data_IF_382213458193
#
_entry.id   IF_382213458193
#
_cell.length_a   1.000
_cell.length_b   1.000
_cell.length_c   1.000
_cell.angle_alpha   90.00
_cell.angle_beta   90.00
_cell.angle_gamma   90.00
#
_symmetry.space_group_name_H-M   'P 1'
#
loop_
_entity.id
_entity.type
_entity.pdbx_description
1 polymer ?
#
# COMPACT_ATOMS: atom_id res chain seq x y z
N UNK A 1 6.58 5.75 -29.11
CA UNK A 1 6.78 4.46 -28.77
C UNK A 1 8.23 3.99 -29.24
N UNK A 2 8.95 3.25 -28.35
CA UNK A 2 10.32 2.58 -28.59
C UNK A 2 9.49 1.06 -29.03
N UNK A 3 10.02 1.16 -30.75
CA UNK A 3 10.00 -0.94 -31.19
C UNK A 3 10.94 -1.45 -31.09
N UNK A 4 11.33 -2.25 -30.29
CA UNK A 4 12.88 -3.04 -30.17
C UNK A 4 12.55 -3.73 -31.53
N UNK A 5 13.36 -3.83 -32.58
CA UNK A 5 13.50 -3.91 -33.88
C UNK A 5 14.35 -5.39 -34.00
N UNK A 6 15.62 -5.30 -33.34
CA UNK A 6 16.75 -6.17 -33.62
C UNK A 6 17.27 -6.79 -32.41
N UNK A 7 17.51 -8.18 -32.58
CA UNK A 7 18.73 -8.69 -31.22
C UNK A 7 19.81 -9.01 -31.66
N UNK A 8 20.72 -8.32 -31.63
CA UNK A 8 22.16 -9.71 -31.93
C UNK A 8 22.55 -10.26 -30.73
N UNK A 9 22.32 -11.62 -30.60
CA UNK A 9 22.93 -12.30 -29.52
C UNK A 9 24.24 -13.05 -29.62
N UNK A 10 24.81 -12.32 -30.94
CA UNK A 10 26.53 -13.14 -31.02
C UNK A 10 27.34 -12.34 -30.26
N UNK A 11 27.45 -11.48 -29.90
CA UNK A 11 28.78 -10.55 -29.10
C UNK A 11 28.22 -10.46 -27.69
N UNK A 12 27.25 -10.99 -27.10
CA UNK A 12 26.93 -10.58 -25.87
C UNK A 12 26.16 -9.05 -25.66
N UNK A 13 26.17 -7.86 -26.54
CA UNK A 13 25.66 -6.91 -26.83
C UNK A 13 24.40 -6.82 -27.40
N UNK A 14 23.44 -6.56 -26.66
CA UNK A 14 22.37 -6.42 -27.20
C UNK A 14 22.03 -4.71 -28.17
N UNK A 15 21.50 -5.00 -28.68
CA UNK A 15 21.20 -3.45 -29.86
C UNK A 15 19.87 -3.27 -29.10
N UNK A 16 19.40 -2.42 -29.10
CA UNK A 16 17.92 -2.05 -29.02
C UNK A 16 17.73 -0.99 -30.13
N UNK A 17 17.09 -1.04 -31.23
CA UNK A 17 17.07 -0.07 -32.26
C UNK A 17 15.49 0.75 -31.99
N UNK A 18 15.10 1.91 -31.24
CA UNK A 18 14.32 2.63 -30.83
C UNK A 18 14.03 3.58 -31.71
N UNK A 19 13.10 3.73 -32.55
CA UNK A 19 11.78 4.71 -33.38
C UNK A 19 11.11 5.60 -33.04
N UNK A 20 11.78 6.87 -32.01
CA UNK A 20 11.06 7.99 -31.74
C UNK A 20 10.34 8.89 -32.64
N UNK A 21 9.36 7.67 -33.43
CA UNK A 21 8.32 8.63 -34.35
C UNK A 21 8.88 9.16 -35.59
N UNK A 22 8.06 9.79 -36.14
CA UNK A 22 8.43 9.82 -38.06
C UNK A 22 9.49 11.03 -37.94
N UNK A 23 9.87 11.98 -37.35
CA UNK A 23 10.31 13.21 -37.10
C UNK A 23 12.27 13.04 -36.57
N UNK A 24 12.37 12.01 -35.57
CA UNK A 24 13.65 11.94 -34.91
C UNK A 24 14.01 10.56 -35.52
N UNK A 25 15.55 10.61 -35.85
CA UNK A 25 16.40 9.28 -36.10
C UNK A 25 16.04 8.31 -34.83
N UNK A 26 16.67 7.06 -35.35
CA UNK A 26 16.59 6.32 -34.54
C UNK A 26 17.78 6.13 -33.62
N UNK A 27 17.44 6.08 -32.22
CA UNK A 27 18.44 5.68 -31.38
C UNK A 27 18.43 4.47 -30.99
N UNK A 28 20.24 3.89 -30.95
CA UNK A 28 20.64 2.71 -30.95
C UNK A 28 21.07 2.26 -29.19
N UNK A 29 20.64 2.01 -28.50
CA UNK A 29 20.21 1.54 -27.02
C UNK A 29 21.07 -0.12 -27.48
N UNK A 30 22.76 0.20 -26.25
CA UNK A 30 23.59 -1.10 -26.12
C UNK A 30 23.33 -1.19 -24.64
N UNK A 31 22.87 -2.83 -24.83
CA UNK A 31 23.07 -3.32 -23.37
C UNK A 31 23.36 -4.13 -23.24
N UNK A 32 24.71 -4.25 -21.66
CA UNK A 32 25.35 -5.20 -21.82
C UNK A 32 24.98 -6.93 -21.30
N UNK A 33 23.92 -6.53 -20.74
CA UNK A 33 22.85 -7.72 -19.87
C UNK A 33 21.74 -8.24 -20.41
N UNK A 34 21.17 -9.16 -21.54
CA UNK A 34 20.15 -9.70 -21.82
C UNK A 34 19.21 -9.77 -20.70
N UNK A 35 19.26 -9.33 -19.49
CA UNK A 35 18.18 -9.84 -18.34
C UNK A 35 17.70 -8.42 -17.88
N UNK A 36 18.11 -7.58 -18.57
CA UNK A 36 17.50 -5.96 -18.57
C UNK A 36 16.26 -5.64 -20.00
N UNK A 37 16.35 -6.98 -20.71
CA UNK A 37 15.14 -6.76 -22.01
C UNK A 37 13.93 -7.26 -21.59
N UNK A 38 13.37 -6.97 -21.37
CA UNK A 38 11.18 -7.72 -21.17
C UNK A 38 11.10 -6.98 -22.68
N UNK A 39 10.37 -8.22 -23.42
CA UNK A 39 9.29 -8.12 -24.69
C UNK A 39 8.29 -7.96 -23.96
N UNK A 40 7.76 -6.29 -24.88
CA UNK A 40 7.14 -5.81 -24.42
C UNK A 40 5.64 -6.21 -25.46
N UNK A 41 4.47 -7.14 -25.33
CA UNK A 41 3.59 -7.34 -26.29
C UNK A 41 2.42 -6.06 -26.12
N UNK A 42 2.38 -5.33 -27.00
CA UNK A 42 1.64 -3.72 -27.29
C UNK A 42 -0.13 -4.28 -27.44
N UNK A 43 -0.65 -5.81 -28.01
CA UNK A 43 -1.32 -6.00 -28.47
C UNK A 43 -1.99 -6.87 -27.55
N UNK A 44 -1.51 -7.48 -26.47
CA UNK A 44 -2.36 -8.43 -25.36
C UNK A 44 -3.51 -7.92 -24.50
N UNK A 45 -4.63 -8.22 -24.57
CA UNK A 45 -5.44 -7.82 -23.13
C UNK A 45 -4.96 -8.50 -21.73
N UNK A 46 -4.93 -7.70 -21.22
CA UNK A 46 -4.82 -7.41 -19.38
C UNK A 46 -5.91 -8.52 -19.13
N UNK A 47 -5.52 -9.63 -18.37
CA UNK A 47 -5.84 -11.29 -17.77
C UNK A 47 -5.13 -10.89 -16.54
N UNK A 48 -6.16 -10.96 -15.36
CA UNK A 48 -5.73 -11.78 -13.84
C UNK A 48 -4.30 -12.66 -14.23
N UNK A 49 -3.35 -12.45 -13.26
CA UNK A 49 -2.54 -13.49 -13.39
C UNK A 49 -1.47 -13.15 -14.31
N UNK A 50 -1.57 -12.00 -15.83
CA UNK A 50 -0.65 -11.52 -16.16
C UNK A 50 0.43 -10.46 -15.50
N UNK A 51 1.85 -10.91 -16.04
CA UNK A 51 2.78 -9.80 -15.59
C UNK A 51 3.26 -8.49 -16.64
N UNK A 52 2.73 -7.28 -16.33
CA UNK A 52 3.11 -6.18 -16.42
C UNK A 52 3.87 -5.16 -15.88
N UNK A 53 4.74 -4.37 -16.69
CA UNK A 53 5.29 -3.14 -16.22
C UNK A 53 4.11 -1.78 -16.60
N UNK A 54 4.26 -0.88 -15.34
CA UNK A 54 3.64 0.27 -14.80
C UNK A 54 4.74 1.30 -15.31
N UNK A 55 3.99 2.70 -16.38
CA UNK A 55 4.37 3.41 -17.75
C UNK A 55 3.09 4.59 -17.06
N UNK A 56 3.95 5.14 -17.98
CA UNK A 56 2.75 6.39 -17.94
C UNK A 56 2.23 8.01 -16.83
N UNK A 57 2.41 7.22 -15.90
CA UNK A 57 2.03 7.52 -14.36
C UNK A 57 3.28 8.95 -14.20
N UNK A 58 1.93 10.00 -14.70
CA UNK A 58 2.58 11.26 -14.02
C UNK A 58 2.35 11.74 -12.77
N UNK A 59 1.46 11.17 -12.01
CA UNK A 59 1.44 11.71 -10.00
C UNK A 59 2.63 10.99 -9.32
N UNK A 60 3.17 9.43 -10.07
CA UNK A 60 3.55 8.70 -9.24
C UNK A 60 4.60 8.32 -10.32
N UNK A 61 5.65 8.83 -10.86
CA UNK A 61 6.79 8.95 -11.73
C UNK A 61 7.73 7.78 -11.04
N UNK A 62 7.64 7.40 -10.11
CA UNK A 62 8.99 7.09 -9.04
C UNK A 62 7.88 5.26 -9.15
N UNK A 63 6.95 5.25 -9.65
CA UNK A 63 6.17 3.38 -9.67
C UNK A 63 6.30 3.38 -11.49
N UNK A 64 7.14 4.33 -12.41
CA UNK A 64 7.15 3.74 -13.93
C UNK A 64 8.54 3.40 -14.19
N UNK A 65 8.52 1.72 -14.46
CA UNK A 65 9.58 0.93 -14.52
C UNK A 65 9.25 -0.20 -13.88
N UNK A 66 8.35 -0.24 -12.79
CA UNK A 66 8.09 -1.38 -11.77
C UNK A 66 7.19 -2.35 -12.66
N UNK A 67 7.54 -3.47 -11.74
CA UNK A 67 7.18 -4.86 -12.38
C UNK A 67 5.84 -4.96 -11.32
N UNK A 68 4.50 -5.26 -12.04
CA UNK A 68 3.44 -5.78 -11.40
C UNK A 68 3.02 -6.78 -11.94
N UNK A 69 1.92 -7.80 -11.08
CA UNK A 69 1.40 -9.02 -11.22
C UNK A 69 -0.24 -8.34 -11.72
N UNK A 70 -0.92 -8.66 -12.41
CA UNK A 70 -2.90 -7.59 -12.65
C UNK A 70 -3.22 -8.95 -11.17
N UNK A 71 -4.34 -7.89 -10.85
CA UNK A 71 -4.98 -8.99 -9.69
C UNK A 71 -6.20 -9.12 -9.85
N UNK A 72 -6.51 -7.98 -10.30
CA UNK A 72 -7.60 -7.86 -11.12
C UNK A 72 -8.34 -6.93 -11.89
N UNK A 73 -9.09 -7.28 -12.85
CA UNK A 73 -9.98 -6.30 -13.82
C UNK A 73 -11.32 -5.52 -13.59
N UNK A 74 -11.05 -4.50 -13.75
CA UNK A 74 -12.54 -4.33 -13.64
C UNK A 74 -12.95 -3.24 -14.99
N UNK A 75 -14.28 -4.38 -15.35
CA UNK A 75 -14.58 -4.46 -16.89
C UNK A 75 -14.67 -2.99 -17.61
N UNK A 76 -16.09 -2.19 -16.71
CA UNK A 76 -16.59 -1.04 -16.70
C UNK A 76 -15.56 0.38 -16.32
N UNK A 77 -14.39 0.12 -15.91
CA UNK A 77 -14.20 1.22 -14.88
C UNK A 77 -12.38 1.52 -16.05
N UNK A 78 -12.16 0.86 -16.79
CA UNK A 78 -10.54 0.76 -17.02
C UNK A 78 -9.55 1.21 -16.22
N UNK A 79 -10.15 0.04 -14.70
CA UNK A 79 -9.09 0.54 -13.77
C UNK A 79 -8.72 -0.89 -13.24
N UNK A 80 -7.44 -1.30 -13.19
CA UNK A 80 -7.08 -2.41 -13.03
C UNK A 80 -6.24 -2.44 -11.29
N UNK A 81 -6.30 -3.48 -10.97
CA UNK A 81 -5.75 -3.26 -9.61
C UNK A 81 -4.40 -4.82 -9.92
N UNK A 82 -2.75 -4.25 -9.70
CA UNK A 82 -1.90 -4.65 -9.42
C UNK A 82 -1.05 -4.86 -8.63
N UNK A 83 -0.56 -5.99 -8.18
CA UNK A 83 0.76 -6.18 -7.00
C UNK A 83 1.86 -6.03 -8.09
N UNK A 84 2.49 -4.96 -6.89
CA UNK A 84 3.81 -4.64 -7.44
C UNK A 84 4.62 -5.95 -6.93
N UNK A 85 5.63 -6.77 -8.01
CA UNK A 85 6.62 -7.88 -7.62
C UNK A 85 7.32 -7.76 -6.39
N UNK A 86 8.17 -6.49 -6.32
CA UNK A 86 9.20 -6.25 -5.36
C UNK A 86 8.49 -6.55 -4.12
N UNK A 87 7.54 -5.54 -4.29
CA UNK A 87 7.33 -4.72 -2.15
C UNK A 87 5.92 -5.48 -1.86
N UNK A 88 5.04 -6.04 -3.04
CA UNK A 88 3.59 -7.00 -2.38
C UNK A 88 2.69 -5.53 -2.20
N UNK A 89 2.96 -4.55 -2.81
CA UNK A 89 1.30 -3.86 -2.76
C UNK A 89 0.83 -3.82 -3.66
N UNK A 90 -0.11 -3.43 -2.81
CA UNK A 90 -1.25 -3.25 -4.51
C UNK A 90 -1.88 -1.87 -4.65
N UNK A 91 -1.68 -1.33 -6.29
CA UNK A 91 -2.19 0.00 -6.46
C UNK A 91 -3.13 -0.45 -7.29
N UNK A 92 -4.31 0.45 -7.31
CA UNK A 92 -5.29 0.81 -8.70
C UNK A 92 -4.87 1.96 -9.38
N UNK A 93 -4.49 1.51 -10.70
CA UNK A 93 -4.29 2.38 -11.84
C UNK A 93 -5.03 2.24 -13.55
N UNK A 94 -5.01 3.08 -14.01
CA UNK A 94 -5.53 3.34 -15.39
C UNK A 94 -5.33 1.89 -16.34
N UNK A 95 -5.78 0.72 -17.38
CA UNK A 95 -5.45 0.21 -18.05
C UNK A 95 -4.06 0.86 -18.73
N UNK A 96 -4.25 1.97 -19.26
CA UNK A 96 -3.00 2.99 -19.99
C UNK A 96 -2.48 3.21 -19.71
N UNK A 97 -1.97 3.13 -18.17
CA UNK A 97 -0.75 2.96 -17.79
C UNK A 97 -0.04 1.78 -17.18
N UNK A 98 -0.20 0.09 -18.10
CA UNK A 98 -0.06 -0.93 -17.69
C UNK A 98 0.32 -1.59 -18.94
N UNK A 99 1.36 -1.92 -19.27
CA UNK A 99 1.83 -2.72 -20.39
C UNK A 99 2.23 -4.39 -20.26
N UNK A 100 1.37 -5.40 -20.67
CA UNK A 100 1.64 -6.68 -20.53
C UNK A 100 3.05 -6.67 -21.31
N UNK A 101 3.91 -7.69 -20.55
CA UNK A 101 5.22 -8.59 -20.69
C UNK A 101 4.58 -9.74 -21.09
N UNK A 102 5.37 -10.39 -22.22
CA UNK A 102 5.18 -11.76 -23.06
C UNK A 102 6.12 -12.61 -21.74
N UNK A 103 5.50 -13.41 -21.05
CA UNK A 103 6.64 -14.21 -20.21
C UNK A 103 7.75 -15.28 -21.69
N UNK A 104 8.83 -14.71 -21.62
CA UNK A 104 9.85 -15.27 -22.16
C UNK A 104 10.30 -16.09 -21.37
N UNK A 105 10.52 -17.87 -21.96
CA UNK A 105 11.07 -18.85 -20.92
C UNK A 105 12.29 -18.24 -19.76
N UNK A 106 13.14 -17.68 -21.13
CA UNK A 106 14.01 -17.23 -20.34
C UNK A 106 14.11 -15.97 -19.13
N UNK A 107 13.46 -15.01 -19.30
CA UNK A 107 13.47 -14.05 -18.17
C UNK A 107 12.56 -14.97 -16.68
N UNK A 108 12.36 -15.79 -16.64
CA UNK A 108 12.02 -16.75 -15.80
C UNK A 108 12.88 -17.02 -14.01
N UNK A 109 14.04 -16.53 -14.62
CA UNK A 109 14.82 -16.63 -13.40
C UNK A 109 15.05 -15.28 -12.05
N UNK A 110 14.70 -14.63 -13.01
CA UNK A 110 14.42 -12.62 -11.92
C UNK A 110 13.51 -12.85 -10.91
N UNK A 111 11.78 -13.55 -11.24
CA UNK A 111 10.92 -13.44 -10.46
C UNK A 111 10.79 -14.63 -9.98
N UNK A 112 11.01 -15.65 -10.06
CA UNK A 112 10.88 -16.86 -9.11
C UNK A 112 11.70 -16.95 -7.83
N UNK A 113 11.10 -16.27 -6.56
CA UNK A 113 11.43 -16.70 -5.49
C UNK A 113 9.72 -16.48 -4.53
N UNK A 114 9.06 -16.03 -5.54
CA UNK A 114 7.84 -16.30 -4.61
C UNK A 114 7.00 -17.54 -4.65
N UNK A 115 7.47 -18.71 -3.98
CA UNK A 115 6.27 -19.83 -3.97
C UNK A 115 5.25 -19.51 -3.39
N UNK A 116 4.79 -19.81 -4.80
CA UNK A 116 2.94 -19.38 -4.57
C UNK A 116 2.28 -20.94 -3.63
N UNK A 117 3.19 -22.00 -3.64
CA UNK A 117 2.38 -23.62 -3.18
C UNK A 117 3.17 -23.95 -1.76
N UNK A 118 3.15 -23.23 -0.95
CA UNK A 118 3.92 -23.43 0.45
C UNK A 118 2.14 -23.31 1.73
N UNK A 119 1.36 -24.08 2.16
CA UNK A 119 0.09 -24.51 2.59
C UNK A 119 0.79 -23.92 3.84
N UNK A 120 0.25 -23.53 4.75
CA UNK A 120 0.43 -23.28 6.38
C UNK A 120 0.65 -24.35 7.08
N UNK A 121 2.06 -24.83 7.16
CA UNK A 121 2.71 -25.68 8.07
C UNK A 121 2.54 -24.87 9.83
N UNK A 122 1.75 -25.88 10.54
CA UNK A 122 1.57 -25.40 12.22
C UNK A 122 3.25 -26.31 12.61
N UNK A 123 3.66 -25.60 13.55
CA UNK A 123 4.74 -26.29 14.37
C UNK A 123 6.05 -25.36 14.30
N UNK A 124 5.92 -25.14 16.08
CA UNK A 124 7.01 -24.92 16.59
C UNK A 124 8.51 -25.63 16.85
N UNK A 125 9.68 -25.36 17.02
CA UNK A 125 10.91 -25.65 18.02
C UNK A 125 11.05 -23.84 18.46
N UNK A 126 11.44 -24.24 19.26
CA UNK A 126 12.05 -23.53 20.36
C UNK A 126 13.74 -23.74 20.29
N UNK A 127 14.73 -23.03 20.43
CA UNK A 127 16.16 -22.65 20.59
C UNK A 127 16.25 -21.84 19.16
N UNK A 128 17.34 -20.83 19.48
CA UNK A 128 17.67 -20.08 20.34
C UNK A 128 18.95 -19.29 19.61
N UNK A 129 18.98 -18.11 19.54
CA UNK A 129 20.53 -17.25 19.22
C UNK A 129 20.09 -15.99 19.69
N UNK A 130 20.76 -14.77 20.66
CA UNK A 130 20.66 -13.28 21.14
C UNK A 130 21.30 -12.56 19.82
N UNK A 131 21.19 -11.49 20.26
CA UNK A 131 21.36 -10.71 19.29
C UNK A 131 20.89 -9.44 18.26
N UNK A 132 20.33 -8.11 18.88
CA UNK A 132 19.80 -7.19 18.27
C UNK A 132 18.70 -6.67 18.60
N UNK A 133 18.47 -5.86 19.69
CA UNK A 133 17.38 -5.18 19.93
C UNK A 133 17.27 -4.00 19.23
N UNK A 134 16.59 -4.28 17.96
CA UNK A 134 15.35 -3.35 17.21
C UNK A 134 13.89 -3.23 17.24
N UNK A 135 13.25 -2.85 18.40
CA UNK A 135 12.00 -2.21 18.56
C UNK A 135 11.06 -2.83 17.72
N UNK A 136 10.59 -4.33 17.85
CA UNK A 136 9.45 -5.02 17.03
C UNK A 136 8.30 -4.29 17.79
N UNK A 137 8.03 -3.17 17.02
CA UNK A 137 6.81 -2.71 16.90
C UNK A 137 5.60 -3.89 15.96
N UNK A 138 5.64 -5.02 16.73
CA UNK A 138 4.36 -6.32 16.67
C UNK A 138 3.38 -5.17 16.81
N UNK A 139 1.86 -5.62 16.70
CA UNK A 139 0.75 -5.30 16.95
C UNK A 139 0.17 -5.83 18.07
N UNK A 140 0.53 -5.71 19.22
CA UNK A 140 0.19 -6.26 20.18
C UNK A 140 -0.72 -5.53 20.37
N UNK A 141 -2.20 -6.05 20.41
CA UNK A 141 -3.44 -5.50 20.95
C UNK A 141 -3.54 -4.27 21.09
N UNK A 142 -3.47 -3.27 19.65
CA UNK A 142 -4.00 -1.69 20.05
C UNK A 142 -5.44 -1.37 20.76
N UNK A 143 -5.01 -1.08 22.31
CA UNK A 143 -6.10 -0.90 23.02
C UNK A 143 -6.84 -0.22 22.27
N UNK A 144 -7.63 -0.51 22.45
CA UNK A 144 -8.55 0.38 21.83
C UNK A 144 -9.05 1.32 22.74
N UNK A 145 -8.62 2.98 21.83
CA UNK A 145 -8.74 4.27 22.99
C UNK A 145 -10.00 4.70 22.77
N UNK A 146 -11.28 4.65 23.87
CA UNK A 146 -12.28 5.24 23.96
C UNK A 146 -12.40 6.65 23.94
N UNK A 147 -13.52 7.01 23.11
CA UNK A 147 -13.70 8.81 22.98
C UNK A 147 -14.14 9.33 24.03
N UNK A 148 -13.30 10.67 24.48
CA UNK A 148 -13.36 11.42 25.37
C UNK A 148 -11.41 11.48 26.11
N UNK A 149 -10.79 9.99 24.96
CA UNK A 149 -9.47 9.63 26.34
C UNK A 149 -8.12 10.79 25.07
N UNK A 150 -7.70 11.82 26.08
CA UNK A 150 -5.89 12.47 25.61
C UNK A 150 -5.07 11.32 25.29
N UNK A 151 -4.78 12.02 23.53
CA UNK A 151 -3.75 10.97 23.06
C UNK A 151 -2.56 11.71 22.50
N UNK A 152 -1.38 11.23 22.68
CA UNK A 152 -0.91 11.72 22.01
C UNK A 152 -0.21 11.66 20.18
N UNK A 153 -0.11 12.58 19.57
CA UNK A 153 0.25 12.13 18.06
C UNK A 153 1.82 11.93 17.87
N UNK A 154 2.09 10.55 17.17
CA UNK A 154 3.57 10.05 16.92
C UNK A 154 3.75 9.61 15.51
N UNK A 155 4.91 9.92 14.86
CA UNK A 155 4.69 8.81 13.53
C UNK A 155 4.30 9.31 12.48
N UNK A 156 3.96 10.32 12.46
CA UNK A 156 3.66 11.18 11.81
C UNK A 156 4.87 11.29 10.36
N UNK A 157 4.71 11.21 9.13
CA UNK A 157 5.58 11.16 8.05
C UNK A 157 5.28 12.34 7.19
N UNK A 158 3.95 12.43 6.80
CA UNK A 158 3.57 13.86 5.96
C UNK A 158 3.55 14.97 6.74
N UNK A 159 3.02 14.55 8.25
CA UNK A 159 2.89 16.00 9.24
C UNK A 159 3.65 16.03 10.70
N UNK A 160 4.86 16.15 9.97
CA UNK A 160 5.67 15.66 11.41
C UNK A 160 5.54 17.24 12.27
N UNK A 161 5.01 18.36 12.11
CA UNK A 161 4.72 19.44 12.69
C UNK A 161 3.71 19.05 14.06
N UNK A 162 2.99 18.00 14.15
CA UNK A 162 1.78 17.70 14.56
C UNK A 162 2.08 16.61 15.69
N UNK A 163 3.64 15.62 15.41
CA UNK A 163 3.89 14.26 16.36
C UNK A 163 4.34 15.38 17.55
N UNK A 164 4.45 14.88 18.76
CA UNK A 164 4.11 15.49 20.41
C UNK A 164 3.15 15.76 20.66
N UNK A 165 2.06 16.35 20.06
CA UNK A 165 0.83 17.26 20.17
C UNK A 165 0.21 16.89 20.80
N UNK A 166 -0.56 17.39 21.97
CA UNK A 166 -2.17 16.41 22.40
C UNK A 166 -3.14 16.56 22.00
N UNK A 167 -4.00 15.42 21.89
CA UNK A 167 -5.41 15.88 21.47
C UNK A 167 -6.20 14.91 21.74
N UNK A 168 -7.74 14.84 21.44
CA UNK A 168 -9.02 14.29 22.55
C UNK A 168 -9.30 13.31 21.65
N UNK A 169 -9.62 12.27 21.78
CA UNK A 169 -10.41 11.51 20.63
C UNK A 169 -12.01 11.79 21.00
N UNK A 170 -12.50 12.13 19.83
CA UNK A 170 -13.56 12.71 19.29
C UNK A 170 -14.46 11.46 19.15
N UNK A 171 -14.42 10.65 18.18
CA UNK A 171 -14.56 9.46 17.50
C UNK A 171 -13.76 8.02 17.06
N UNK A 172 -14.14 7.12 17.02
CA UNK A 172 -13.56 5.88 16.67
C UNK A 172 -14.02 5.22 15.47
N UNK A 173 -13.00 5.45 14.31
CA UNK A 173 -13.54 4.59 13.04
C UNK A 173 -12.78 3.43 12.74
N UNK A 174 -13.39 2.15 13.63
CA UNK A 174 -12.81 0.56 13.70
C UNK A 174 -12.91 0.16 12.00
N UNK A 175 -13.62 0.21 11.29
CA UNK A 175 -14.16 -0.13 9.78
C UNK A 175 -12.60 0.84 9.12
N UNK A 176 -12.03 1.93 9.07
CA UNK A 176 -10.54 2.59 8.93
C UNK A 176 -10.03 2.28 9.37
N UNK A 177 -9.32 1.82 10.20
CA UNK A 177 -8.63 2.15 11.34
C UNK A 177 -7.88 3.21 11.96
N UNK A 178 -9.12 4.07 11.98
CA UNK A 178 -8.67 5.81 12.28
C UNK A 178 -9.18 6.17 13.45
N UNK A 179 -8.86 6.82 14.18
CA UNK A 179 -9.56 8.20 15.07
C UNK A 179 -9.70 9.15 14.26
N UNK A 180 -11.05 9.86 14.85
CA UNK A 180 -11.09 11.53 14.71
C UNK A 180 -10.90 11.96 16.16
N UNK A 181 -9.96 13.13 16.14
CA UNK A 181 -9.36 13.50 17.16
C UNK A 181 -9.35 15.36 17.27
N UNK A 182 -9.62 15.84 18.19
CA UNK A 182 -9.71 17.24 18.63
C UNK A 182 -8.48 17.50 18.85
N UNK A 183 -7.64 18.71 18.56
CA UNK A 183 -6.44 19.34 19.07
C UNK A 183 -6.85 20.57 19.78
N UNK A 184 -5.88 21.03 20.83
CA UNK A 184 -6.39 22.34 21.86
C UNK A 184 -6.29 23.42 21.09
N UNK A 185 -6.16 23.46 19.56
CA UNK A 185 -6.65 24.40 18.73
C UNK A 185 -8.09 24.76 18.45
N UNK A 186 -8.55 23.26 19.10
CA UNK A 186 -10.31 23.40 18.24
C UNK A 186 -10.03 22.46 16.93
N UNK A 187 -8.80 22.57 16.18
CA UNK A 187 -8.48 21.49 14.70
C UNK A 187 -9.32 20.31 15.16
N UNK A 188 -10.33 19.95 13.69
CA UNK A 188 -10.41 17.89 14.03
C UNK A 188 -9.15 17.52 12.74
N UNK A 189 -8.69 16.43 13.08
CA UNK A 189 -7.91 15.67 12.19
C UNK A 189 -8.58 14.17 12.12
N UNK A 190 -8.11 13.20 11.17
CA UNK A 190 -8.45 12.08 11.42
C UNK A 190 -6.82 11.52 11.44
N UNK A 191 -6.90 10.87 11.93
CA UNK A 191 -5.44 9.66 12.04
C UNK A 191 -5.19 8.41 12.84
N UNK A 192 -4.10 7.69 12.07
CA UNK A 192 -4.47 5.99 12.09
C UNK A 192 -3.91 5.53 13.52
N UNK A 193 -4.95 4.81 14.11
CA UNK A 193 -4.32 4.35 15.08
C UNK A 193 -2.75 3.52 15.90
N UNK A 194 -2.24 3.25 14.64
CA UNK A 194 -0.77 3.28 14.83
C UNK A 194 0.08 4.77 15.13
N UNK A 195 -0.15 5.57 14.92
CA UNK A 195 0.06 7.35 15.44
C UNK A 195 -0.27 7.50 16.50
N UNK A 196 -1.25 6.83 17.21
CA UNK A 196 -1.37 7.66 18.61
C UNK A 196 -0.76 7.15 19.95
N UNK A 197 -0.55 7.55 20.67
CA UNK A 197 -0.43 6.86 22.11
C UNK A 197 -1.25 7.47 22.90
N UNK A 198 -1.78 6.57 23.91
CA UNK A 198 -3.06 6.71 24.68
C UNK A 198 -2.24 7.55 26.41
N UNK A 199 -2.38 8.70 26.47
CA UNK A 199 -1.52 9.47 27.19
C UNK A 199 -2.32 9.58 28.79
N UNK A 200 -4.15 9.19 28.50
CA UNK A 200 -5.13 9.78 29.55
C UNK A 200 -5.67 9.21 29.16
N UNK A 201 -6.53 7.94 29.91
CA UNK A 201 -7.98 7.27 29.70
C UNK A 201 -9.13 8.35 30.57
N UNK A 202 -9.88 8.66 29.88
CA UNK A 202 -11.10 9.02 30.19
C UNK A 202 -11.91 7.78 30.66
N UNK A 203 -11.65 7.68 32.46
CA UNK A 203 -12.82 7.34 33.22
C UNK A 203 -13.46 8.21 33.13
N UNK A 204 -14.71 8.38 31.60
CA UNK A 204 -16.32 9.14 32.62
C UNK A 204 -16.58 7.93 32.79
N UNK A 205 -16.73 7.98 34.71
CA UNK A 205 -17.96 7.40 35.13
C UNK A 205 -18.99 7.99 35.02
N UNK A 206 -19.54 7.67 34.04
CA UNK A 206 -21.11 7.87 33.82
C UNK A 206 -22.13 7.46 35.01
N UNK A 207 -21.71 8.01 36.06
CA UNK A 207 -22.62 8.18 37.21
C UNK A 207 -24.50 8.47 36.20
N UNK A 208 -25.39 7.72 35.95
CA UNK A 208 -26.51 8.32 35.56
C UNK A 208 -26.91 9.13 36.42
N UNK A 209 -27.09 10.52 35.57
CA UNK A 209 -27.82 11.64 36.22
C UNK A 209 -29.44 10.75 36.51
N UNK A 210 -29.27 10.34 38.34
CA UNK A 210 -30.45 10.25 38.62
C UNK A 210 -31.75 11.73 38.43
N UNK A 211 -32.58 10.58 37.52
CA UNK A 211 -33.85 11.46 37.28
C UNK A 211 -34.52 11.87 38.23
N UNK A 212 -34.83 12.94 38.38
CA UNK A 212 -35.74 12.92 39.73
C UNK A 212 -36.68 12.18 39.66
N UNK A 213 -37.49 11.87 40.90
CA UNK A 213 -38.65 11.29 41.17
C UNK A 213 -39.77 12.09 40.40
N UNK A 214 -40.32 11.23 39.23
CA UNK A 214 -41.74 12.13 39.20
C UNK A 214 -42.59 11.80 40.40
N UNK A 215 -43.13 12.54 41.11
CA UNK A 215 -43.89 12.37 41.92
C UNK A 215 -45.15 11.50 41.44
N UNK A 216 -45.34 10.31 41.91
CA UNK A 216 -47.07 9.36 41.59
C UNK A 216 -48.05 10.89 42.67
N UNK A 217 -48.71 10.50 41.65
CA UNK A 217 -49.91 11.82 42.39
C UNK A 217 -51.37 11.20 41.61
N UNK A 218 -51.95 10.25 42.20
CA UNK A 218 -52.84 9.21 42.85
C UNK A 218 -53.63 10.34 43.44
N UNK A 219 -54.95 10.31 43.36
CA UNK A 219 -56.17 11.11 44.47
C UNK A 219 -56.76 12.51 43.64
N UNK A 220 -57.65 12.51 42.64
CA UNK A 220 -59.02 12.79 43.08
C UNK A 220 -60.12 12.77 42.01
N UNK A 221 -61.00 12.04 42.61
CA UNK A 221 -62.52 12.28 42.19
C UNK A 221 -62.85 12.16 41.08
#
# INVERSE_FOLDING_TARGET
MATLTTVNAEKGCYEALMHPGPAKQPVILKMKNPDNIIAVVLSGGLSIGTIAVVHGLSSHQDLNGCICRVVKCHGEGQRVEVCAVETGLHYRMRRENILALKQCPHTTKVTARFDVDKPPARGIPLVGSSFGSESSFGPAGGELIKPGSTVQIVALRNATGFNGQLAEVTQVDRAKGRYAIRLRDGTEKTIRIANVRLVSSSSTSFLPAAGPAAIDSRLRR
#
